data_IF_679734869006
#
_entry.id   IF_679734869006
#
_cell.length_a   1.000
_cell.length_b   1.000
_cell.length_c   1.000
_cell.angle_alpha   90.00
_cell.angle_beta   90.00
_cell.angle_gamma   90.00
#
_symmetry.space_group_name_H-M   'P 1'
#
loop_
_entity.id
_entity.type
_entity.pdbx_description
1 polymer ?
#
# COMPACT_ATOMS: atom_id res chain seq x y z
N UNK A 1 -2.74 12.79 3.91
CA UNK A 1 -2.86 11.44 3.90
C UNK A 1 -1.36 11.11 5.01
N UNK A 2 -1.21 10.19 5.85
CA UNK A 2 -0.01 9.71 6.34
C UNK A 2 0.53 8.70 5.10
N UNK A 3 1.32 8.34 4.43
CA UNK A 3 1.51 7.66 3.55
C UNK A 3 1.99 6.21 4.51
N UNK A 4 2.66 6.58 5.23
CA UNK A 4 3.57 5.39 6.09
C UNK A 4 2.74 4.63 6.74
N UNK A 5 1.52 5.59 7.16
CA UNK A 5 0.34 4.80 7.82
C UNK A 5 -0.42 4.16 7.34
N UNK A 6 -0.64 4.37 5.85
CA UNK A 6 -1.41 3.91 4.99
C UNK A 6 -0.82 2.53 4.56
N UNK A 7 0.47 2.48 4.29
CA UNK A 7 1.24 1.39 3.86
C UNK A 7 1.66 0.10 5.02
N UNK A 8 1.57 0.99 6.48
CA UNK A 8 1.38 -0.04 7.05
C UNK A 8 0.21 -0.68 7.46
N UNK A 9 -1.06 0.04 7.36
CA UNK A 9 -2.24 -0.15 7.79
C UNK A 9 -2.60 -1.55 6.74
N UNK A 10 -2.35 -1.34 5.09
CA UNK A 10 -1.74 -2.38 4.11
C UNK A 10 -1.46 -3.58 4.60
N UNK A 11 -0.08 -3.63 5.07
CA UNK A 11 0.74 -4.38 5.20
C UNK A 11 -0.23 -5.74 6.27
N UNK A 12 -0.06 -4.90 7.42
CA UNK A 12 -1.31 -5.52 8.66
C UNK A 12 -2.24 -6.20 8.37
N UNK A 13 -3.54 -5.94 7.28
CA UNK A 13 -4.41 -6.46 6.98
C UNK A 13 -4.30 -7.20 6.22
N UNK A 14 -3.12 -7.11 5.14
CA UNK A 14 -2.63 -8.55 4.36
C UNK A 14 -2.19 -9.54 5.18
N UNK A 15 -1.51 -9.37 6.15
CA UNK A 15 -1.09 -10.48 7.24
C UNK A 15 -2.21 -10.85 7.78
N UNK A 16 -3.15 -10.29 8.24
CA UNK A 16 -4.83 -10.38 8.95
C UNK A 16 -5.70 -11.58 8.41
N UNK A 17 -5.38 -11.63 7.09
CA UNK A 17 -6.58 -11.63 5.93
C UNK A 17 -7.74 -10.84 5.86
N UNK A 18 -7.60 -9.96 6.12
CA UNK A 18 -8.56 -8.69 6.85
C UNK A 18 -8.54 -8.08 4.85
N UNK A 19 -9.31 -8.88 4.26
CA UNK A 19 -9.55 -8.34 2.82
C UNK A 19 -10.56 -6.53 2.30
N UNK A 20 -11.12 -6.23 3.36
CA UNK A 20 -11.51 -5.20 3.28
C UNK A 20 -10.44 -3.90 3.65
N UNK A 21 -10.01 -4.60 4.68
CA UNK A 21 -8.75 -3.12 5.12
C UNK A 21 -7.88 -3.39 4.61
N UNK A 22 -7.70 -4.38 3.64
CA UNK A 22 -6.44 -4.63 2.67
C UNK A 22 -6.57 -3.97 1.39
N UNK A 23 -8.06 -3.96 0.87
CA UNK A 23 -8.57 -2.86 -0.21
C UNK A 23 -8.78 -1.33 -0.06
N UNK A 24 -9.65 -1.05 1.19
CA UNK A 24 -9.14 0.08 1.84
C UNK A 24 -8.00 0.79 1.92
N UNK A 25 -7.19 0.05 2.43
CA UNK A 25 -5.79 0.77 2.60
C UNK A 25 -5.00 1.23 1.03
N UNK A 26 -4.98 -0.15 -0.11
CA UNK A 26 -4.32 -0.17 -1.46
C UNK A 26 -5.10 0.80 -2.34
N UNK A 27 -6.45 1.14 -1.70
CA UNK A 27 -7.72 2.01 -2.86
C UNK A 27 -6.59 3.81 -2.51
N UNK A 28 -6.20 3.66 -1.10
CA UNK A 28 -6.64 5.45 -0.36
C UNK A 28 -4.53 5.60 -1.00
N UNK A 29 -3.91 4.94 -0.84
CA UNK A 29 -2.42 5.07 -1.01
C UNK A 29 -2.09 5.02 -2.15
N UNK A 30 -3.10 4.10 -2.79
CA UNK A 30 -2.72 4.51 -4.35
C UNK A 30 -3.21 5.72 -5.08
N UNK A 31 -4.30 6.50 -4.40
CA UNK A 31 -5.02 7.83 -5.33
C UNK A 31 -3.85 8.68 -4.80
N UNK A 32 -3.50 8.49 -3.55
CA UNK A 32 -2.63 10.12 -3.05
C UNK A 32 -1.45 9.68 -4.02
N UNK A 33 -0.89 8.49 -4.26
CA UNK A 33 0.55 8.69 -5.12
C UNK A 33 0.37 9.30 -6.47
N UNK A 34 -1.05 8.61 -6.78
CA UNK A 34 -1.21 8.97 -8.45
C UNK A 34 -1.49 10.70 -8.51
N UNK A 35 -2.12 11.07 -7.45
CA UNK A 35 -2.48 13.02 -7.13
C UNK A 35 -0.68 13.26 -6.87
N UNK A 36 0.37 12.51 -7.12
CA UNK A 36 1.80 13.03 -6.83
C UNK A 36 2.46 13.23 -5.51
N UNK A 37 1.39 12.59 -4.64
CA UNK A 37 1.98 12.60 -2.83
C UNK A 37 3.25 11.99 -2.76
N UNK A 38 4.04 11.93 -1.78
CA UNK A 38 5.28 11.53 -1.50
C UNK A 38 4.81 10.31 -0.92
N UNK A 39 5.58 9.11 -1.39
CA UNK A 39 5.84 7.98 -1.25
C UNK A 39 5.75 7.37 0.64
N UNK A 40 5.34 6.40 0.84
CA UNK A 40 5.89 5.54 2.41
C UNK A 40 7.25 5.40 2.00
N UNK A 41 8.12 4.71 3.25
CA UNK A 41 9.37 3.71 3.30
C UNK A 41 8.74 2.69 2.85
N UNK A 42 9.03 1.86 1.59
CA UNK A 42 8.58 0.86 1.77
C UNK A 42 9.37 -0.66 2.34
N UNK A 43 10.70 -0.17 2.86
CA UNK A 43 11.85 -1.59 3.46
C UNK A 43 12.34 -0.79 4.37
N UNK A 44 11.88 -1.43 6.16
CA UNK A 44 12.36 -0.95 7.31
C UNK A 44 13.59 -0.91 7.33
N UNK A 45 14.13 -0.09 7.66
CA UNK A 45 15.70 0.82 8.06
C UNK A 45 16.71 0.95 6.90
N UNK A 46 16.22 1.01 5.61
CA UNK A 46 16.28 1.44 4.69
C UNK A 46 16.01 2.58 4.00
N UNK A 47 17.25 3.49 3.70
CA UNK A 47 16.33 5.01 3.21
C UNK A 47 16.53 4.61 1.31
N UNK A 48 15.37 4.26 0.87
CA UNK A 48 15.53 4.80 -0.33
C UNK A 48 15.11 5.66 -0.92
N UNK A 49 15.31 6.16 -2.42
CA UNK A 49 15.17 7.04 -3.56
C UNK A 49 13.60 7.44 -3.37
N UNK A 50 12.73 8.15 -3.57
CA UNK A 50 11.34 8.58 -3.64
C UNK A 50 10.83 8.01 -4.66
N UNK A 51 11.16 7.56 -6.02
CA UNK A 51 10.85 6.96 -7.00
C UNK A 51 11.22 5.25 -6.52
N UNK A 52 12.22 4.88 -6.10
CA UNK A 52 12.02 3.57 -5.84
C UNK A 52 10.98 3.44 -5.29
N UNK A 53 10.84 4.57 -3.39
CA UNK A 53 9.64 3.65 -2.56
C UNK A 53 8.31 3.85 -3.34
N UNK A 54 8.12 5.10 -4.66
CA UNK A 54 6.35 5.10 -4.73
C UNK A 54 6.56 4.03 -6.20
N UNK A 55 7.42 3.50 -6.76
CA UNK A 55 7.08 2.12 -7.57
C UNK A 55 7.01 0.59 -6.79
N UNK A 56 7.51 0.53 -5.86
CA UNK A 56 7.14 -0.69 -4.54
C UNK A 56 5.88 -0.11 -4.32
N UNK A 57 5.60 0.55 -3.73
CA UNK A 57 4.11 1.16 -3.31
C UNK A 57 3.12 1.17 -3.84
N UNK A 58 3.64 1.59 -5.42
CA UNK A 58 2.02 1.16 -6.60
C UNK A 58 2.11 -0.34 -6.68
N UNK A 59 3.11 -0.99 -7.05
CA UNK A 59 3.35 -2.49 -7.03
C UNK A 59 2.19 -3.15 -6.01
N UNK A 60 2.80 -2.70 -4.56
CA UNK A 60 2.27 -3.56 -3.44
C UNK A 60 0.58 -3.29 -3.65
N UNK A 61 0.69 -1.98 -4.16
CA UNK A 61 -1.04 -1.46 -3.91
C UNK A 61 -2.08 -2.01 -4.45
N UNK A 62 -1.68 -2.53 -5.79
CA UNK A 62 -1.98 -3.13 -7.39
C UNK A 62 -2.23 -4.43 -6.98
N UNK A 63 -1.23 -5.06 -6.27
CA UNK A 63 -0.95 -6.55 -5.89
C UNK A 63 -2.16 -7.03 -4.71
N UNK A 64 -2.32 -6.01 -3.63
CA UNK A 64 -3.02 -5.96 -2.71
C UNK A 64 -4.33 -6.22 -3.38
N UNK A 65 -5.19 -5.19 -4.40
CA UNK A 65 -6.21 -4.96 -5.21
C UNK A 65 -6.58 -6.36 -5.72
N UNK A 66 -5.74 -7.05 -6.48
CA UNK A 66 -5.48 -7.92 -7.17
C UNK A 66 -6.02 -9.58 -6.24
N UNK A 67 -5.39 -9.18 -4.71
CA UNK A 67 -5.13 -10.70 -4.12
C UNK A 67 -6.44 -10.45 -2.94
N UNK A 68 -7.36 -9.33 -2.56
CA UNK A 68 -8.22 -9.08 -2.13
C UNK A 68 -9.72 -9.70 -2.24
N UNK A 69 -9.75 -9.42 -3.82
CA UNK A 69 -11.25 -9.89 -4.94
C UNK A 69 -11.31 -10.96 -4.60
N UNK A 70 -10.41 -11.97 -4.28
CA UNK A 70 -10.88 -13.42 -3.96
C UNK A 70 -11.60 -13.87 -2.24
N UNK A 71 -10.79 -12.82 -1.71
CA UNK A 71 -11.15 -13.08 0.02
C UNK A 71 -12.86 -12.66 0.29
N UNK A 72 -13.62 -12.11 -0.67
CA UNK A 72 -14.89 -11.25 -0.60
C UNK A 72 -16.08 -12.69 -0.75
N UNK A 73 -15.44 -13.88 -0.47
CA UNK A 73 -16.28 -15.19 -1.25
C UNK A 73 -17.12 -15.95 0.22
#
# INVERSE_FOLDING_TARGET
>A
MDPQAAWKNLLDAHQARDGKGLCESAAALLDWLDRGGFPPQTIPGLTMSDRWNRAVAVAGCLTALAEAKPWDI
#
